data_IF_757688745749
#
_entry.id   IF_757688745749
#
_cell.length_a   1.000
_cell.length_b   1.000
_cell.length_c   1.000
_cell.angle_alpha   90.00
_cell.angle_beta   90.00
_cell.angle_gamma   90.00
#
_symmetry.space_group_name_H-M   'P 1'
#
loop_
_entity.id
_entity.type
_entity.pdbx_description
1 polymer ?
#
# COMPACT_ATOMS: atom_id res chain seq x y z
N UNK A 1 -11.51 0.50 -26.27
CA UNK A 1 -11.76 1.95 -25.38
C UNK A 1 -10.17 2.40 -25.27
N UNK A 2 -9.69 3.52 -26.36
CA UNK A 2 -8.50 4.22 -25.99
C UNK A 2 -8.49 4.65 -24.61
N UNK A 3 -7.71 4.47 -23.45
CA UNK A 3 -7.83 5.01 -22.04
C UNK A 3 -7.41 6.65 -22.08
N UNK A 4 -8.29 7.41 -21.65
CA UNK A 4 -7.80 8.99 -21.26
C UNK A 4 -6.39 9.11 -21.03
N UNK A 5 -5.74 9.75 -22.36
CA UNK A 5 -3.80 10.00 -21.17
C UNK A 5 -4.14 10.30 -20.08
N UNK A 6 -5.05 10.87 -19.32
CA UNK A 6 -5.18 11.70 -18.31
C UNK A 6 -6.51 10.85 -16.51
N UNK A 7 -6.59 9.41 -17.32
CA UNK A 7 -7.17 9.06 -15.89
C UNK A 7 -5.97 8.83 -15.03
N UNK A 8 -6.80 8.94 -13.74
CA UNK A 8 -5.95 8.28 -12.71
C UNK A 8 -6.45 6.51 -12.43
N UNK A 9 -5.04 6.19 -11.98
CA UNK A 9 -5.79 4.34 -11.66
C UNK A 9 -4.95 4.35 -10.20
N UNK A 10 -6.12 3.12 -9.43
CA UNK A 10 -5.37 2.74 -8.00
C UNK A 10 -5.93 1.32 -8.26
N UNK A 11 -5.45 0.81 -7.08
CA UNK A 11 -5.48 -1.07 -6.84
C UNK A 11 -5.81 -0.85 -5.35
N UNK A 12 -6.88 -1.86 -5.20
CA UNK A 12 -7.29 -2.46 -3.91
C UNK A 12 -6.60 -3.98 -4.47
N UNK A 13 -5.75 -4.46 -3.28
CA UNK A 13 -5.30 -5.46 -3.24
C UNK A 13 -5.45 -6.36 -1.99
N UNK A 14 -4.91 -7.90 -1.86
CA UNK A 14 -4.76 -8.28 -0.43
C UNK A 14 -3.24 -9.27 -0.45
N UNK A 15 -3.49 -9.51 1.22
CA UNK A 15 -1.62 -9.38 0.90
C UNK A 15 -2.25 -11.54 2.08
N UNK A 16 -2.54 -12.45 1.91
CA UNK A 16 -3.03 -13.53 2.44
C UNK A 16 -1.52 -14.54 3.08
N UNK A 17 -1.77 -15.00 4.41
CA UNK A 17 -1.07 -16.19 5.17
C UNK A 17 -1.84 -17.48 4.82
N UNK A 18 -1.20 -18.14 4.15
CA UNK A 18 -1.09 -19.18 3.63
C UNK A 18 -1.51 -20.29 4.47
N UNK A 19 -0.76 -20.13 5.69
CA UNK A 19 -1.00 -21.01 7.24
C UNK A 19 -1.71 -21.01 7.56
N UNK A 20 -2.03 -19.42 8.17
CA UNK A 20 -3.79 -19.37 8.89
C UNK A 20 -4.93 -18.80 8.10
N UNK A 21 -4.52 -18.57 6.71
CA UNK A 21 -5.84 -17.88 5.81
C UNK A 21 -6.23 -16.75 6.62
N UNK A 22 -5.25 -15.87 7.13
CA UNK A 22 -5.56 -14.46 7.38
C UNK A 22 -5.29 -13.88 6.12
N UNK A 23 -6.04 -12.97 6.51
CA UNK A 23 -6.40 -11.56 4.75
C UNK A 23 -5.78 -10.24 5.11
N UNK A 24 -4.98 -8.92 4.75
CA UNK A 24 -5.11 -7.69 4.28
C UNK A 24 -5.56 -7.66 3.35
N UNK A 25 -6.17 -6.54 3.05
CA UNK A 25 -7.11 -5.62 2.35
C UNK A 25 -6.39 -4.14 2.46
N UNK A 26 -5.54 -3.80 1.19
CA UNK A 26 -5.27 -2.53 1.00
C UNK A 26 -5.58 -1.31 -0.17
N UNK A 27 -5.49 -0.57 -0.14
CA UNK A 27 -5.93 0.24 -1.19
C UNK A 27 -4.47 1.10 -1.72
N UNK A 28 -4.47 1.16 -2.73
CA UNK A 28 -2.91 2.09 -3.40
C UNK A 28 -3.23 2.65 -4.50
N UNK A 29 -2.50 3.83 -5.01
CA UNK A 29 -1.69 4.40 -6.40
C UNK A 29 -1.06 3.71 -7.13
N UNK A 30 0.13 3.07 -6.69
CA UNK A 30 0.92 2.23 -6.69
C UNK A 30 1.34 1.05 -6.33
N UNK A 31 1.22 0.18 -6.83
CA UNK A 31 0.77 -1.57 -6.18
C UNK A 31 2.21 -1.79 -6.04
N UNK A 32 2.75 -1.65 -7.08
CA UNK A 32 4.73 -1.90 -7.01
C UNK A 32 4.88 -1.54 -5.48
N UNK A 33 5.31 -0.04 -5.57
CA UNK A 33 5.86 0.72 -4.83
C UNK A 33 5.18 0.28 -3.53
N UNK A 34 3.55 0.06 -3.15
CA UNK A 34 2.99 -0.23 -1.59
C UNK A 34 3.86 -2.12 -1.51
N UNK A 35 3.86 -2.72 -2.56
CA UNK A 35 4.31 -4.30 -2.09
C UNK A 35 5.40 -4.38 -1.00
N UNK A 36 6.24 -3.52 -2.42
CA UNK A 36 8.19 -3.39 -1.68
C UNK A 36 7.98 -2.77 -0.47
N UNK A 37 7.32 -1.90 -0.02
CA UNK A 37 7.03 -1.26 1.50
C UNK A 37 6.79 -2.52 2.28
N UNK A 38 5.59 -3.33 2.16
CA UNK A 38 5.45 -4.70 2.80
C UNK A 38 6.35 -5.42 2.90
N UNK A 39 7.27 -6.17 1.75
CA UNK A 39 8.43 -6.66 2.20
C UNK A 39 9.43 -6.12 2.76
N UNK A 40 9.74 -4.75 3.07
CA UNK A 40 10.85 -4.83 3.38
C UNK A 40 10.65 -4.59 5.25
N UNK A 41 12.04 -4.64 5.98
CA UNK A 41 11.92 -4.67 7.26
C UNK A 41 10.75 -3.76 8.14
N UNK A 42 9.77 -4.30 8.74
CA UNK A 42 8.98 -3.46 9.42
C UNK A 42 9.34 -2.76 10.89
N UNK A 43 9.07 -2.08 11.18
CA UNK A 43 9.36 -1.44 12.56
C UNK A 43 8.10 -1.99 13.45
N UNK A 44 7.33 -2.57 13.24
CA UNK A 44 6.14 -3.17 13.88
C UNK A 44 6.47 -4.64 13.72
N UNK A 45 6.51 -5.01 15.23
CA UNK A 45 6.52 -6.57 15.67
C UNK A 45 5.07 -7.19 15.43
N UNK A 46 4.40 -7.77 13.96
CA UNK A 46 3.10 -8.34 13.56
C UNK A 46 3.30 -8.82 12.57
N UNK A 47 2.32 -9.41 11.82
CA UNK A 47 2.11 -9.83 10.65
C UNK A 47 3.51 -9.12 9.23
N UNK A 48 3.88 -8.21 9.60
CA UNK A 48 4.35 -7.43 8.08
C UNK A 48 6.01 -8.01 8.85
N UNK A 49 6.17 -8.30 10.02
CA UNK A 49 7.56 -8.70 10.02
C UNK A 49 7.40 -10.26 9.74
N UNK A 50 6.58 -11.09 10.04
CA UNK A 50 6.54 -12.31 9.58
C UNK A 50 6.48 -12.47 8.15
N UNK A 51 5.72 -11.75 7.59
CA UNK A 51 5.79 -11.29 5.61
C UNK A 51 7.41 -11.03 5.36
N UNK A 52 8.51 -10.39 5.85
CA UNK A 52 9.56 -9.69 5.64
C UNK A 52 10.55 -10.86 5.51
N UNK A 53 10.33 -11.86 7.01
CA UNK A 53 11.10 -12.99 7.11
C UNK A 53 10.40 -14.37 5.99
N UNK A 54 9.43 -14.76 5.88
CA UNK A 54 9.15 -15.63 5.46
C UNK A 54 7.65 -15.07 4.33
N UNK A 55 7.95 -14.89 3.35
CA UNK A 55 7.73 -14.42 2.20
C UNK A 55 6.87 -15.53 1.42
N UNK A 56 7.65 -16.55 1.77
CA UNK A 56 7.02 -17.74 1.03
C UNK A 56 5.65 -18.51 1.07
N UNK A 57 5.59 -18.01 2.51
CA UNK A 57 3.94 -18.14 3.33
C UNK A 57 3.03 -17.16 3.25
N UNK A 58 3.59 -16.59 1.89
CA UNK A 58 2.27 -15.63 1.73
C UNK A 58 1.92 -15.28 0.54
N UNK A 59 0.57 -14.87 -0.25
CA UNK A 59 0.15 -15.15 -1.59
C UNK A 59 -0.46 -13.48 -1.75
N UNK A 60 -0.28 -12.49 -2.44
CA UNK A 60 -0.22 -11.32 -2.70
C UNK A 60 -0.70 -11.06 -4.47
N UNK A 61 -1.65 -10.21 -4.51
CA UNK A 61 -2.50 -9.96 -5.58
C UNK A 61 -3.34 -8.87 -5.76
N UNK A 62 -4.06 -8.86 -7.03
CA UNK A 62 -4.55 -7.65 -7.14
C UNK A 62 -6.47 -7.77 -7.18
N UNK A 63 -7.13 -7.39 -6.22
CA UNK A 63 -8.49 -7.65 -6.26
C UNK A 63 -9.12 -6.89 -7.43
N UNK A 64 -9.06 -5.51 -7.26
CA UNK A 64 -9.81 -4.47 -8.18
C UNK A 64 -9.02 -3.30 -8.71
N UNK A 65 -9.13 -3.03 -10.21
CA UNK A 65 -8.29 -1.68 -10.68
C UNK A 65 -9.81 -0.59 -10.89
N UNK A 66 -9.19 0.36 -9.96
CA UNK A 66 -10.05 1.22 -10.21
C UNK A 66 -9.94 2.26 -10.96
N UNK A 67 -10.37 3.10 -11.83
CA UNK A 67 -10.17 4.34 -12.87
C UNK A 67 -11.02 5.97 -12.25
N UNK A 68 -10.20 7.03 -12.58
CA UNK A 68 -10.71 8.44 -11.97
C UNK A 68 -10.12 9.17 -13.05
N UNK A 69 -11.32 9.95 -13.49
CA UNK A 69 -10.36 11.43 -13.92
C UNK A 69 -10.20 12.06 -13.41
N UNK A 70 -10.11 12.17 -11.76
CA UNK A 70 -9.02 13.29 -11.10
C UNK A 70 -8.71 12.48 -9.76
N UNK A 71 -7.58 13.18 -9.01
CA UNK A 71 -7.54 12.20 -7.77
C UNK A 71 -8.10 12.54 -5.96
N UNK A 72 -8.92 13.51 -6.28
CA UNK A 72 -10.14 13.09 -5.48
C UNK A 72 -11.19 11.63 -5.19
N UNK A 73 -11.40 11.96 -6.90
CA UNK A 73 -12.69 10.93 -7.37
C UNK A 73 -11.96 9.60 -6.81
N UNK A 74 -11.11 9.86 -7.44
CA UNK A 74 -9.77 8.43 -7.28
C UNK A 74 -9.61 8.32 -5.85
N UNK A 75 -9.54 8.49 -4.98
CA UNK A 75 -9.25 8.56 -3.69
C UNK A 75 -11.23 7.88 -2.94
N UNK A 76 -11.80 8.59 -3.10
CA UNK A 76 -13.00 8.14 -2.80
C UNK A 76 -13.81 7.24 -3.72
N UNK A 77 -13.29 6.55 -4.62
CA UNK A 77 -13.66 5.14 -5.29
C UNK A 77 -12.99 4.11 -4.30
N UNK A 78 -11.39 4.20 -4.34
CA UNK A 78 -10.71 3.40 -3.33
C UNK A 78 -10.85 3.20 -2.44
N UNK A 79 -11.66 4.12 -1.09
CA UNK A 79 -12.27 3.77 -0.23
C UNK A 79 -13.29 3.07 -0.51
N UNK A 80 -14.23 3.17 -0.68
CA UNK A 80 -15.64 2.74 -1.06
C UNK A 80 -14.97 1.14 -1.22
N UNK A 81 -14.27 1.14 -2.45
CA UNK A 81 -13.75 -0.40 -3.00
C UNK A 81 -13.04 -1.18 -1.29
N UNK A 82 -12.49 -0.41 -1.36
CA UNK A 82 -11.53 -1.02 0.08
C UNK A 82 -12.40 -1.73 1.16
N UNK A 83 -13.69 -0.72 1.71
CA UNK A 83 -14.35 -1.05 2.38
C UNK A 83 -15.28 -2.27 2.13
N UNK A 84 -15.50 -2.08 0.71
CA UNK A 84 -16.28 -3.52 0.17
C UNK A 84 -15.88 -4.75 0.09
N UNK A 85 -14.28 -4.75 -0.33
CA UNK A 85 -13.43 -5.87 -0.03
C UNK A 85 -13.19 -5.93 0.70
N UNK A 86 -12.83 -5.59 2.27
CA UNK A 86 -13.17 -5.57 3.20
C UNK A 86 -13.82 -6.64 3.82
N UNK A 87 -14.90 -6.16 3.49
CA UNK A 87 -16.57 -6.52 4.81
C UNK A 87 -16.79 -7.90 3.29
N UNK A 88 -16.31 -8.07 2.22
CA UNK A 88 -16.77 -9.96 1.84
C UNK A 88 -15.94 -10.77 2.73
N UNK A 89 -14.38 -9.74 2.48
CA UNK A 89 -13.38 -11.32 2.82
C UNK A 89 -13.48 -11.57 4.85
N UNK A 90 -13.69 -9.99 5.27
CA UNK A 90 -14.19 -10.19 6.67
C UNK A 90 -15.14 -11.64 6.94
N UNK A 91 -15.96 -11.67 6.16
CA UNK A 91 -17.44 -12.40 6.91
C UNK A 91 -17.12 -14.09 6.88
N UNK A 92 -15.73 -14.53 5.93
CA UNK A 92 -15.11 -15.63 5.55
C UNK A 92 -14.29 -16.08 6.69
N UNK A 93 -13.36 -14.57 6.61
CA UNK A 93 -11.61 -15.19 6.81
C UNK A 93 -11.33 -13.93 8.03
N UNK A 94 -10.45 -14.25 9.12
CA UNK A 94 -9.88 -13.83 10.28
C UNK A 94 -9.12 -12.25 8.71
N UNK A 95 -9.14 -11.02 9.61
CA UNK A 95 -8.02 -10.17 8.95
C UNK A 95 -6.76 -9.58 9.91
N UNK A 96 -5.94 -9.19 9.25
CA UNK A 96 -4.56 -8.63 9.46
C UNK A 96 -5.06 -6.91 9.90
N UNK A 97 -5.90 -6.63 8.95
CA UNK A 97 -6.69 -4.74 10.01
C UNK A 97 -6.66 -4.73 10.72
N UNK A 98 -5.50 -3.89 11.78
CA UNK A 98 -5.96 -3.30 12.71
C UNK A 98 -7.82 -3.09 13.37
N UNK A 99 -7.26 -2.45 11.98
CA UNK A 99 -8.84 -1.33 12.29
C UNK A 99 -9.92 -1.72 10.45
N UNK A 100 -11.12 -1.90 10.59
CA UNK A 100 -11.67 -1.86 9.51
C UNK A 100 -11.75 -0.46 8.53
N UNK A 101 -11.24 -0.54 7.49
CA UNK A 101 -11.22 0.30 6.74
C UNK A 101 -12.80 1.30 6.80
N UNK A 102 -12.28 2.46 6.76
CA UNK A 102 -13.44 3.64 6.97
C UNK A 102 -13.05 4.68 6.05
N UNK A 103 -13.77 5.57 5.32
CA UNK A 103 -13.59 6.32 4.66
C UNK A 103 -12.87 7.54 5.70
N UNK A 104 -11.42 7.23 4.93
CA UNK A 104 -10.35 8.19 5.56
C UNK A 104 -10.71 10.03 5.39
N UNK A 105 -10.42 10.72 6.06
CA UNK A 105 -10.62 11.81 5.48
C UNK A 105 -9.11 12.75 5.05
N UNK A 106 -8.80 12.67 5.20
CA UNK A 106 -6.87 12.41 5.43
C UNK A 106 -6.42 11.80 3.67
N UNK A 107 -6.94 10.80 3.49
CA UNK A 107 -7.06 10.26 2.19
C UNK A 107 -7.13 11.48 1.15
N UNK A 108 -6.38 11.78 0.52
CA UNK A 108 -6.39 13.11 -0.52
C UNK A 108 -6.93 14.17 0.04
N UNK A 109 -6.54 14.52 1.15
CA UNK A 109 -6.52 16.12 1.87
C UNK A 109 -4.73 16.39 1.13
N UNK A 110 -5.35 17.32 0.25
CA UNK A 110 -3.78 18.32 0.40
C UNK A 110 -3.41 18.77 1.88
N UNK A 111 -2.58 18.25 2.21
CA UNK A 111 -1.73 19.53 3.09
C UNK A 111 -2.17 20.62 2.90
N UNK A 112 -2.50 21.26 3.74
CA UNK A 112 -2.21 23.02 3.66
C UNK A 112 -0.59 23.40 3.11
N UNK A 113 -0.61 24.67 2.50
CA UNK A 113 0.55 24.89 1.67
C UNK A 113 1.64 25.24 2.78
N UNK A 114 1.22 25.70 3.68
CA UNK A 114 2.43 25.72 5.29
C UNK A 114 2.54 24.41 5.93
N UNK A 115 1.84 23.20 5.65
CA UNK A 115 2.30 22.07 6.00
C UNK A 115 3.14 21.56 5.20
N UNK A 116 2.76 21.63 3.62
CA UNK A 116 4.05 21.44 2.93
C UNK A 116 5.35 21.91 2.88
N UNK A 117 5.30 23.36 3.20
CA UNK A 117 6.18 23.90 3.00
C UNK A 117 7.35 23.58 4.28
N UNK A 118 6.73 23.78 5.37
CA UNK A 118 7.09 22.50 6.56
C UNK A 118 7.65 21.51 6.69
N UNK A 119 7.09 20.85 5.86
CA UNK A 119 7.94 19.43 5.24
C UNK A 119 9.14 19.48 4.64
N UNK A 120 8.43 20.22 3.90
CA UNK A 120 10.09 20.56 2.82
C UNK A 120 11.40 21.60 3.47
N UNK A 121 10.98 22.47 4.29
CA UNK A 121 12.00 22.97 5.18
C UNK A 121 12.86 22.06 6.06
N UNK A 122 12.39 21.10 6.62
CA UNK A 122 12.37 19.95 7.69
C UNK A 122 13.18 19.33 6.60
N UNK A 123 13.05 18.91 5.59
CA UNK A 123 13.63 17.91 4.54
C UNK A 123 14.85 18.35 4.33
N UNK A 124 15.04 19.97 3.73
CA UNK A 124 16.43 20.40 3.52
C UNK A 124 17.08 20.62 4.89
N UNK A 125 16.76 20.45 5.83
CA UNK A 125 17.50 20.89 6.97
C UNK A 125 18.26 19.24 7.55
N UNK A 126 17.80 18.31 7.15
CA UNK A 126 18.10 16.94 7.55
C UNK A 126 19.53 16.58 6.61
N UNK A 127 20.44 16.32 6.40
CA UNK A 127 21.33 16.03 5.78
C UNK A 127 20.98 14.02 5.71
N UNK A 128 20.86 13.98 5.10
CA UNK A 128 20.53 12.87 3.98
C UNK A 128 20.55 11.71 3.81
N UNK A 129 20.51 10.70 3.29
CA UNK A 129 20.30 9.31 3.40
C UNK A 129 21.70 8.86 3.67
N UNK A 130 21.63 7.48 4.27
CA UNK A 130 23.00 7.00 4.35
C UNK A 130 23.35 6.47 3.52
N UNK A 131 24.42 6.00 2.54
CA UNK A 131 24.40 4.59 1.87
C UNK A 131 23.32 3.48 2.17
N UNK A 132 23.27 2.96 3.11
CA UNK A 132 22.56 1.91 4.17
C UNK A 132 20.89 1.76 2.96
N UNK A 133 20.30 3.35 2.92
CA UNK A 133 19.17 2.92 2.77
C UNK A 133 19.13 2.74 1.27
N UNK A 134 20.11 3.08 0.18
CA UNK A 134 20.23 2.74 -0.85
C UNK A 134 20.49 0.90 -1.36
N UNK A 135 21.25 0.64 -0.62
CA UNK A 135 21.36 -0.48 -0.20
C UNK A 135 20.36 -1.43 -0.01
N UNK A 136 19.21 -1.31 1.09
CA UNK A 136 17.91 -1.99 1.81
C UNK A 136 17.37 -1.59 0.40
N UNK A 137 17.23 -0.29 -0.93
CA UNK A 137 16.25 -0.45 -1.58
C UNK A 137 16.52 -1.36 -3.00
N UNK A 138 17.78 -1.59 -3.04
CA UNK A 138 18.68 -2.48 -4.27
C UNK A 138 17.77 -4.46 -3.92
N UNK A 139 17.82 -4.43 -2.20
CA UNK A 139 17.83 -5.77 -2.25
C UNK A 139 15.82 -5.87 -2.02
N UNK A 140 15.48 -4.79 -1.81
CA UNK A 140 13.70 -4.55 -1.94
C UNK A 140 13.69 -5.53 -2.86
N UNK A 141 14.38 -3.92 -4.12
CA UNK A 141 13.89 -4.59 -5.26
C UNK A 141 14.07 -5.90 -6.21
N UNK A 142 15.53 -6.51 -5.64
CA UNK A 142 15.57 -8.10 -5.92
C UNK A 142 14.45 -8.65 -6.00
N UNK A 143 14.41 -8.73 -4.46
CA UNK A 143 12.88 -10.17 -3.24
C UNK A 143 11.90 -9.26 -4.16
N UNK A 144 11.14 -8.31 -4.62
CA UNK A 144 10.31 -7.86 -5.42
C UNK A 144 10.16 -8.53 -6.73
N UNK A 145 11.21 -8.92 -7.58
CA UNK A 145 11.10 -9.51 -8.34
C UNK A 145 11.23 -10.70 -8.68
N UNK A 146 11.61 -11.51 -7.39
CA UNK A 146 11.67 -12.87 -7.06
C UNK A 146 10.00 -13.38 -6.47
N UNK A 147 9.62 -12.26 -6.51
CA UNK A 147 8.27 -12.93 -6.14
C UNK A 147 6.78 -12.45 -6.83
N UNK A 148 7.11 -11.44 -7.78
CA UNK A 148 5.75 -10.83 -8.68
C UNK A 148 6.03 -11.91 -9.94
N UNK A 149 7.23 -12.09 -10.22
CA UNK A 149 7.02 -12.56 -11.66
C UNK A 149 5.79 -13.88 -11.61
#
# INVERSE_FOLDING_TARGET
MKANENSYTGYIYFIKNNITNMYYVGATANFERRMRQHLCKSRYKDWRTDLHNHPENYTWGILEVVYADDIVDLNNKLCDAEISHYEALSKEHQMFNMAKPSINVQRGTTYSDERRLKAKEAHIRKPHKSKVDEGLRDYTRDIFRLYVI
#
